data_IF_517091141214
#
_entry.id   IF_517091141214
#
_cell.length_a   1.000
_cell.length_b   1.000
_cell.length_c   1.000
_cell.angle_alpha   90.00
_cell.angle_beta   90.00
_cell.angle_gamma   90.00
#
_symmetry.space_group_name_H-M   'P 1'
#
loop_
_entity.id
_entity.type
_entity.pdbx_description
1 polymer ?
#
# COMPACT_ATOMS: atom_id res chain seq x y z
N UNK A 1 -21.09 -3.86 -10.91
CA UNK A 1 -19.98 -4.54 -11.28
C UNK A 1 -20.59 -5.33 -12.05
N UNK A 2 -20.47 -5.28 -13.47
CA UNK A 2 -20.89 -5.80 -14.29
C UNK A 2 -19.93 -6.57 -15.69
N UNK A 3 -18.38 -6.16 -15.30
CA UNK A 3 -17.15 -6.13 -16.50
C UNK A 3 -16.87 -7.47 -15.75
N UNK A 4 -17.02 -8.60 -16.92
CA UNK A 4 -16.14 -9.89 -16.80
C UNK A 4 -14.53 -9.83 -17.19
N UNK A 5 -13.40 -10.43 -16.30
CA UNK A 5 -12.52 -10.41 -17.04
C UNK A 5 -12.06 -11.75 -17.68
N UNK A 6 -11.41 -11.92 -18.79
CA UNK A 6 -10.82 -12.64 -19.66
C UNK A 6 -9.96 -12.64 -20.00
N UNK A 7 -8.83 -13.95 -19.66
CA UNK A 7 -7.68 -13.72 -20.10
C UNK A 7 -7.59 -14.68 -21.35
N UNK A 8 -7.32 -13.93 -22.92
CA UNK A 8 -6.74 -14.81 -23.79
C UNK A 8 -5.14 -14.37 -24.25
N UNK A 9 -4.67 -15.26 -23.43
CA UNK A 9 -2.93 -15.44 -23.51
C UNK A 9 -2.48 -16.57 -24.08
N UNK A 10 -1.30 -16.41 -25.27
CA UNK A 10 -0.65 -17.56 -25.70
C UNK A 10 -0.06 -17.74 -25.59
N UNK A 11 1.14 -16.96 -24.91
CA UNK A 11 2.03 -17.73 -24.30
C UNK A 11 1.74 -18.15 -22.99
N UNK A 12 1.54 -19.12 -22.21
CA UNK A 12 1.69 -20.19 -21.47
C UNK A 12 2.36 -19.96 -20.22
N UNK A 13 3.55 -19.19 -20.37
CA UNK A 13 4.26 -18.72 -19.63
C UNK A 13 3.60 -17.34 -18.62
N UNK A 14 3.56 -16.55 -19.43
CA UNK A 14 3.09 -15.24 -19.08
C UNK A 14 1.19 -15.59 -18.52
N UNK A 15 0.87 -16.40 -19.08
CA UNK A 15 -0.81 -16.55 -18.60
C UNK A 15 -0.21 -17.67 -16.69
N UNK A 16 0.59 -17.86 -16.91
CA UNK A 16 0.60 -18.88 -15.51
C UNK A 16 0.92 -17.38 -14.41
N UNK A 17 1.95 -17.24 -15.10
CA UNK A 17 2.69 -15.65 -13.79
C UNK A 17 1.38 -14.58 -13.34
N UNK A 18 0.34 -14.35 -14.51
CA UNK A 18 -0.35 -13.40 -14.42
C UNK A 18 -2.04 -14.29 -13.74
N UNK A 19 -2.20 -15.46 -14.03
CA UNK A 19 -3.40 -15.86 -12.97
C UNK A 19 -2.89 -15.91 -11.90
N UNK A 20 -1.41 -16.64 -11.60
CA UNK A 20 -1.23 -16.61 -9.94
C UNK A 20 -1.47 -15.05 -9.37
N UNK A 21 -0.92 -14.23 -9.93
CA UNK A 21 -1.16 -12.24 -9.91
C UNK A 21 -2.36 -12.14 -9.45
N UNK A 22 -3.31 -12.44 -10.28
CA UNK A 22 -4.78 -11.67 -10.25
C UNK A 22 -5.30 -13.21 -9.16
N UNK A 23 -4.92 -14.52 -9.01
CA UNK A 23 -5.75 -15.31 -7.69
C UNK A 23 -4.89 -14.41 -6.80
N UNK A 24 -3.55 -14.46 -6.12
CA UNK A 24 -3.31 -13.57 -5.06
C UNK A 24 -4.04 -12.13 -4.65
N UNK A 25 -4.28 -11.59 -5.32
CA UNK A 25 -4.67 -10.01 -6.09
C UNK A 25 -6.75 -10.63 -5.52
N UNK A 26 -7.16 -11.45 -5.45
CA UNK A 26 -8.56 -12.19 -5.75
C UNK A 26 -9.62 -11.59 -6.49
N UNK A 27 -9.07 -11.33 -7.87
CA UNK A 27 -9.61 -10.72 -9.14
C UNK A 27 -10.39 -11.76 -9.71
N UNK A 28 -11.23 -11.86 -10.31
CA UNK A 28 -12.38 -13.34 -10.60
C UNK A 28 -11.70 -13.10 -12.18
N UNK A 29 -11.50 -13.73 -12.36
CA UNK A 29 -11.31 -13.95 -14.21
C UNK A 29 -11.49 -15.30 -14.78
N UNK A 30 -11.67 -15.34 -16.25
CA UNK A 30 -12.08 -16.78 -17.22
C UNK A 30 -10.95 -17.05 -18.25
N UNK A 31 -10.35 -17.86 -18.41
CA UNK A 31 -9.95 -18.06 -19.26
C UNK A 31 -10.61 -18.53 -20.83
N UNK A 32 -10.57 -17.70 -22.06
CA UNK A 32 -10.79 -17.25 -23.09
C UNK A 32 -10.08 -18.22 -24.16
N UNK A 33 -10.80 -19.48 -24.64
CA UNK A 33 -9.83 -20.49 -25.29
C UNK A 33 -9.87 -20.29 -26.77
N UNK A 34 -10.79 -19.27 -27.54
CA UNK A 34 -10.96 -18.97 -28.34
C UNK A 34 -11.56 -17.36 -28.63
N UNK A 35 -11.42 -16.58 -29.75
CA UNK A 35 -12.09 -15.25 -29.89
C UNK A 35 -13.30 -15.56 -30.44
N UNK A 36 -13.92 -16.84 -31.00
CA UNK A 36 -15.15 -16.64 -31.56
C UNK A 36 -16.13 -17.29 -29.77
N UNK A 37 -15.36 -17.64 -28.98
CA UNK A 37 -16.33 -17.37 -27.51
C UNK A 37 -16.57 -16.36 -26.82
N UNK A 38 -16.34 -15.26 -27.54
CA UNK A 38 -16.49 -14.15 -26.65
C UNK A 38 -18.26 -13.95 -26.55
N UNK A 39 -18.33 -13.54 -24.98
CA UNK A 39 -19.69 -13.69 -24.34
C UNK A 39 -20.40 -12.39 -25.10
N UNK A 40 -21.40 -11.89 -24.85
CA UNK A 40 -21.94 -10.95 -25.49
C UNK A 40 -22.42 -9.94 -23.74
N UNK A 41 -21.74 -10.31 -23.68
CA UNK A 41 -21.87 -9.62 -22.22
C UNK A 41 -20.43 -8.45 -21.85
N UNK A 42 -20.46 -7.27 -21.28
CA UNK A 42 -19.86 -6.73 -20.84
C UNK A 42 -18.05 -7.37 -20.00
N UNK A 43 -17.03 -7.00 -20.96
CA UNK A 43 -16.35 -8.24 -20.47
C UNK A 43 -14.93 -6.82 -20.90
N UNK A 44 -13.95 -7.54 -20.15
CA UNK A 44 -12.17 -6.39 -20.24
C UNK A 44 -11.72 -7.90 -20.22
N UNK A 45 -10.45 -7.72 -21.54
CA UNK A 45 -10.02 -9.08 -22.17
C UNK A 45 -8.31 -8.24 -21.93
N UNK A 46 -7.64 -9.51 -21.25
CA UNK A 46 -6.47 -9.24 -21.27
C UNK A 46 -6.00 -10.26 -22.54
N UNK A 47 -4.79 -9.46 -23.46
CA UNK A 47 -4.52 -10.15 -24.70
C UNK A 47 -2.92 -9.29 -24.82
N UNK A 48 -2.23 -10.49 -25.44
CA UNK A 48 -1.11 -9.69 -26.53
C UNK A 48 -1.37 -8.98 -27.63
N UNK A 49 -0.48 -7.79 -28.29
CA UNK A 49 -1.13 -7.73 -29.63
C UNK A 49 -1.52 -8.10 -30.87
N UNK A 50 -0.96 -9.87 -31.07
CA UNK A 50 -1.14 -10.32 -32.15
C UNK A 50 -3.05 -11.27 -31.46
N UNK A 51 -3.33 -11.15 -30.52
CA UNK A 51 -4.04 -11.17 -29.67
C UNK A 51 -5.41 -10.59 -30.15
N UNK A 52 -5.05 -9.06 -29.42
CA UNK A 52 -5.80 -8.24 -29.88
C UNK A 52 -6.28 -8.10 -31.02
N UNK A 53 -5.49 -7.91 -32.54
CA UNK A 53 -5.91 -8.42 -33.73
C UNK A 53 -6.69 -9.49 -34.18
N UNK A 54 -6.58 -10.53 -33.40
CA UNK A 54 -7.62 -11.46 -33.59
C UNK A 54 -9.15 -11.67 -32.86
N UNK A 55 -8.67 -10.86 -32.13
CA UNK A 55 -10.08 -10.21 -31.40
C UNK A 55 -10.60 -9.53 -32.28
N UNK A 56 -10.10 -8.48 -32.79
CA UNK A 56 -10.88 -7.24 -33.99
C UNK A 56 -11.73 -7.54 -35.18
N UNK A 57 -11.09 -8.80 -35.52
CA UNK A 57 -11.81 -9.46 -36.42
C UNK A 57 -12.15 -10.80 -36.15
N UNK A 58 -13.06 -10.86 -35.28
CA UNK A 58 -13.85 -11.69 -34.65
C UNK A 58 -15.62 -10.69 -35.20
N UNK A 59 -16.11 -12.11 -35.32
CA UNK A 59 -17.54 -11.51 -35.87
C UNK A 59 -18.36 -11.03 -34.29
N UNK A 60 -17.82 -11.44 -33.44
CA UNK A 60 -18.57 -11.37 -32.16
C UNK A 60 -18.01 -10.38 -31.77
N UNK A 61 -17.14 -9.35 -31.79
CA UNK A 61 -16.63 -8.32 -31.66
C UNK A 61 -16.80 -7.55 -32.48
N UNK A 62 -17.03 -7.23 -33.38
CA UNK A 62 -17.86 -6.48 -34.47
C UNK A 62 -18.60 -6.18 -34.27
N UNK A 63 -19.55 -7.15 -34.06
CA UNK A 63 -21.20 -6.63 -33.77
C UNK A 63 -21.77 -5.91 -32.80
N UNK A 64 -20.63 -5.67 -32.12
CA UNK A 64 -20.74 -5.64 -29.93
C UNK A 64 -19.50 -4.94 -29.73
N UNK A 65 -18.16 -3.73 -30.13
CA UNK A 65 -17.25 -3.99 -30.16
C UNK A 65 -17.47 -3.00 -28.42
N UNK A 66 -18.88 -1.98 -28.51
CA UNK A 66 -19.10 -1.41 -27.36
C UNK A 66 -18.94 -1.99 -25.77
N UNK A 67 -19.25 -3.46 -26.25
CA UNK A 67 -19.20 -4.60 -24.55
C UNK A 67 -18.05 -5.00 -24.21
N UNK A 68 -16.78 -4.73 -25.12
CA UNK A 68 -15.21 -4.87 -24.44
C UNK A 68 -14.69 -4.03 -24.40
N UNK A 69 -13.59 -4.12 -23.83
CA UNK A 69 -12.47 -3.07 -23.46
C UNK A 69 -11.35 -4.58 -23.60
N UNK A 70 -10.39 -3.86 -24.36
CA UNK A 70 -8.89 -4.99 -24.39
C UNK A 70 -7.87 -4.17 -24.05
N UNK A 71 -7.07 -4.81 -23.48
CA UNK A 71 -6.03 -4.54 -22.87
C UNK A 71 -5.02 -5.29 -23.40
N UNK A 72 -3.59 -4.81 -24.07
CA UNK A 72 -2.13 -5.57 -24.68
C UNK A 72 -1.41 -5.80 -23.30
N UNK A 73 -0.99 -7.09 -22.87
CA UNK A 73 -0.15 -6.94 -21.54
C UNK A 73 1.37 -6.32 -22.35
N UNK A 74 1.61 -6.41 -23.10
CA UNK A 74 2.91 -6.37 -24.14
C UNK A 74 3.23 -4.83 -23.84
N UNK A 75 2.64 -3.82 -23.29
CA UNK A 75 2.79 -2.60 -23.13
C UNK A 75 2.66 -1.99 -21.90
N UNK A 76 3.13 -3.08 -20.40
CA UNK A 76 3.25 -2.67 -19.43
C UNK A 76 4.65 -3.31 -19.00
N UNK A 77 5.47 -2.60 -18.34
CA UNK A 77 6.69 -3.01 -17.77
C UNK A 77 7.03 -3.95 -16.93
N UNK A 78 5.89 -4.52 -15.86
CA UNK A 78 5.68 -5.09 -15.35
C UNK A 78 4.53 -5.62 -14.65
N UNK A 79 3.78 -6.84 -14.47
CA UNK A 79 2.92 -7.70 -14.35
C UNK A 79 2.09 -6.44 -13.12
N UNK A 80 2.50 -6.22 -12.27
CA UNK A 80 1.90 -5.20 -11.26
C UNK A 80 1.15 -4.00 -11.81
N UNK A 81 2.16 -3.19 -12.85
CA UNK A 81 1.04 -2.40 -13.60
C UNK A 81 0.46 -2.83 -14.39
N UNK A 82 0.28 -3.71 -15.06
CA UNK A 82 -0.44 -4.40 -15.85
C UNK A 82 -1.90 -4.81 -14.63
N UNK A 83 -1.86 -5.12 -13.43
CA UNK A 83 -3.31 -5.61 -12.16
C UNK A 83 -3.84 -4.16 -12.38
N UNK A 84 -3.08 -3.66 -12.11
CA UNK A 84 -3.94 -2.32 -11.42
C UNK A 84 -3.96 -1.70 -12.81
N UNK A 85 -4.16 -1.46 -13.77
CA UNK A 85 -4.64 -1.28 -15.01
C UNK A 85 -5.91 -2.21 -15.19
N UNK A 86 -5.78 -3.19 -15.53
CA UNK A 86 -6.79 -3.98 -15.22
C UNK A 86 -7.64 -3.56 -14.03
N UNK A 87 -7.52 -3.68 -12.85
CA UNK A 87 -8.67 -3.08 -12.00
C UNK A 87 -9.32 -1.52 -12.25
N UNK A 88 -8.14 -0.60 -12.65
CA UNK A 88 -8.87 0.26 -13.54
C UNK A 88 -10.05 0.35 -14.19
N UNK A 89 -9.77 -0.62 -15.29
CA UNK A 89 -11.12 -0.76 -16.36
C UNK A 89 -12.33 -1.38 -15.80
N UNK A 90 -11.47 -2.61 -14.54
CA UNK A 90 -13.14 -3.39 -14.56
C UNK A 90 -13.56 -2.26 -13.06
N UNK A 91 -13.22 -1.60 -12.70
CA UNK A 91 -13.99 -0.48 -11.79
C UNK A 91 -14.63 1.03 -13.01
N UNK A 92 -14.70 0.79 -14.00
CA UNK A 92 -15.06 1.63 -14.87
C UNK A 92 -14.69 3.13 -14.79
N UNK A 93 -13.16 3.36 -14.47
CA UNK A 93 -12.60 4.64 -13.90
C UNK A 93 -11.36 5.01 -15.30
N UNK A 94 -12.27 6.13 -15.89
CA UNK A 94 -11.52 6.00 -16.99
C UNK A 94 -10.44 7.20 -17.06
N UNK A 95 -11.10 8.84 -16.79
CA UNK A 95 -10.23 9.52 -16.06
C UNK A 95 -10.34 9.64 -14.74
N UNK A 96 -8.72 10.28 -14.21
CA UNK A 96 -8.72 10.63 -12.65
C UNK A 96 -7.75 11.42 -12.76
N UNK A 97 -7.78 12.43 -11.90
CA UNK A 97 -6.72 13.53 -11.62
C UNK A 97 -5.40 13.05 -10.52
N UNK A 98 -5.94 12.26 -9.57
CA UNK A 98 -5.36 12.06 -8.36
C UNK A 98 -5.32 10.55 -7.96
N UNK A 99 -4.15 10.48 -7.78
CA UNK A 99 -3.85 9.24 -6.62
C UNK A 99 -3.92 9.10 -5.54
N UNK A 100 -4.49 8.38 -4.56
CA UNK A 100 -4.91 8.82 -2.86
C UNK A 100 -3.74 6.93 -2.99
N UNK A 101 -2.98 7.66 -1.85
CA UNK A 101 -2.41 6.47 -1.60
C UNK A 101 -2.47 6.10 0.05
N UNK A 102 -3.65 5.72 0.97
CA UNK A 102 -3.49 5.26 1.93
C UNK A 102 -2.85 4.48 2.94
N UNK A 103 -2.23 4.69 4.15
CA UNK A 103 -1.12 4.15 4.55
C UNK A 103 -1.91 3.74 6.22
N UNK A 104 -1.88 2.61 6.92
CA UNK A 104 -2.00 2.44 8.47
C UNK A 104 -0.46 1.20 8.74
N UNK A 105 0.01 3.04 9.55
CA UNK A 105 1.34 2.81 9.61
C UNK A 105 1.47 1.17 10.96
N UNK A 106 2.08 0.58 10.95
CA UNK A 106 2.89 -0.65 11.75
C UNK A 106 4.25 -1.19 11.60
N UNK A 107 4.84 -1.46 13.35
CA UNK A 107 5.57 -2.01 12.88
C UNK A 107 6.32 -3.24 12.28
N UNK A 108 5.45 -4.24 11.84
CA UNK A 108 5.40 -5.67 10.68
C UNK A 108 4.92 -5.51 9.68
N UNK A 109 3.29 -5.30 9.34
CA UNK A 109 2.80 -5.24 8.74
C UNK A 109 1.83 -3.92 8.97
N UNK A 110 2.04 -2.89 7.45
CA UNK A 110 1.41 -1.74 7.20
C UNK A 110 0.83 -2.11 5.94
N UNK A 111 -0.55 -1.74 6.58
CA UNK A 111 -1.90 -1.36 4.95
C UNK A 111 -1.81 -0.17 4.52
N UNK A 112 -2.12 -0.60 3.22
CA UNK A 112 -1.60 0.33 2.31
C UNK A 112 -3.44 0.18 1.31
N UNK A 113 -3.93 1.34 1.16
CA UNK A 113 -5.49 1.67 0.02
C UNK A 113 -4.99 2.44 -0.59
N UNK A 114 -5.62 1.87 -2.33
CA UNK A 114 -4.80 2.79 -3.41
C UNK A 114 -6.48 3.17 -4.15
N UNK A 115 -6.76 4.60 -4.06
CA UNK A 115 -7.51 5.07 -4.71
C UNK A 115 -7.12 5.94 -5.99
N UNK A 116 -8.25 6.26 -6.73
CA UNK A 116 -8.24 7.02 -7.97
C UNK A 116 -9.76 8.03 -8.30
N UNK A 117 -9.36 9.24 -7.71
CA UNK A 117 -10.46 9.84 -7.67
C UNK A 117 -11.41 9.68 -6.67
N UNK A 118 -11.12 9.06 -5.33
CA UNK A 118 -12.24 8.18 -4.35
C UNK A 118 -12.43 7.29 -4.78
N UNK A 119 -11.93 6.63 -5.59
CA UNK A 119 -12.32 5.41 -5.54
C UNK A 119 -11.80 4.37 -5.22
N UNK A 120 -12.15 2.94 -4.48
CA UNK A 120 -11.15 2.27 -3.99
C UNK A 120 -10.87 0.85 -5.13
N UNK A 121 -9.49 1.33 -5.37
CA UNK A 121 -9.09 0.49 -6.63
C UNK A 121 -8.44 -1.10 -5.70
N UNK A 122 -7.54 -0.81 -4.57
CA UNK A 122 -7.01 -2.20 -4.57
C UNK A 122 -6.33 -1.47 -3.03
N UNK A 123 -6.31 -2.85 -2.36
CA UNK A 123 -5.39 -3.35 -0.80
C UNK A 123 -4.31 -4.22 -0.66
N UNK A 124 -3.06 -3.62 0.17
CA UNK A 124 -2.79 -4.63 0.55
C UNK A 124 -1.31 -4.33 1.62
N UNK A 125 -1.79 -6.05 2.16
CA UNK A 125 -0.55 -5.78 3.35
C UNK A 125 1.48 -5.77 3.00
N UNK A 126 1.54 -4.39 3.55
CA UNK A 126 3.49 -4.71 3.25
C UNK A 126 3.96 -4.59 3.92
N UNK A 127 5.24 -5.79 3.75
CA UNK A 127 5.88 -5.88 5.51
C UNK A 127 7.33 -5.85 5.44
N UNK A 128 7.39 -4.15 4.90
CA UNK A 128 8.93 -3.71 5.11
C UNK A 128 8.44 -2.25 4.40
N UNK A 129 8.76 -1.22 5.46
CA UNK A 129 9.24 0.35 4.98
C UNK A 129 9.91 0.38 3.39
N UNK A 130 10.40 0.07 2.90
CA UNK A 130 11.61 0.42 1.74
C UNK A 130 10.55 0.09 0.64
N UNK A 131 9.39 -1.01 1.30
CA UNK A 131 8.56 -1.32 0.20
C UNK A 131 7.45 -0.44 -0.41
N UNK A 132 7.06 0.55 0.49
CA UNK A 132 6.22 1.34 1.29
C UNK A 132 6.18 2.43 -0.40
N UNK A 133 7.28 2.74 -0.63
CA UNK A 133 7.97 3.75 -1.22
C UNK A 133 7.89 3.23 -2.95
N UNK A 134 8.44 1.74 -2.91
CA UNK A 134 8.58 0.84 -4.05
C UNK A 134 6.99 0.84 -4.54
N UNK A 135 6.06 0.75 -3.87
CA UNK A 135 4.65 0.10 -4.34
C UNK A 135 4.02 1.94 -4.78
N UNK A 136 3.88 3.20 -4.11
CA UNK A 136 4.04 4.20 -4.07
C UNK A 136 4.28 4.98 -5.55
N UNK A 137 5.78 4.62 -5.85
CA UNK A 137 6.15 5.08 -7.76
C UNK A 137 5.97 3.64 -8.44
N UNK A 138 5.82 2.95 -8.22
CA UNK A 138 5.06 1.93 -8.95
C UNK A 138 3.74 2.06 -9.32
N UNK A 139 2.49 2.62 -8.51
CA UNK A 139 1.40 2.92 -8.68
C UNK A 139 1.27 4.34 -9.45
N UNK A 140 1.59 5.22 -8.90
CA UNK A 140 2.01 6.54 -9.63
C UNK A 140 2.78 6.16 -11.19
N UNK A 141 3.67 5.53 -11.55
CA UNK A 141 4.31 5.54 -12.82
C UNK A 141 3.00 4.27 -13.70
N UNK A 142 2.24 3.58 -13.23
CA UNK A 142 0.97 2.79 -13.72
C UNK A 142 0.18 3.83 -14.06
N UNK A 143 -0.30 4.69 -13.02
CA UNK A 143 -1.67 5.64 -13.72
C UNK A 143 -1.12 6.66 -14.27
N UNK A 144 -0.12 7.41 -14.19
CA UNK A 144 0.32 8.96 -14.35
C UNK A 144 -0.60 9.68 -13.90
N UNK A 145 -1.29 9.65 -12.46
CA UNK A 145 -1.77 10.97 -12.07
C UNK A 145 -1.41 12.53 -11.96
N UNK A 146 -2.14 13.04 -12.08
CA UNK A 146 -1.81 14.43 -12.05
C UNK A 146 -1.23 15.19 -10.54
N UNK A 147 -1.70 14.24 -9.55
CA UNK A 147 -1.63 14.70 -8.51
C UNK A 147 -1.58 13.49 -7.09
N UNK A 148 -0.59 12.90 -6.53
CA UNK A 148 -0.30 11.99 -5.72
C UNK A 148 -0.66 12.65 -4.37
N UNK A 149 -1.49 12.38 -3.74
CA UNK A 149 -1.76 12.53 -1.97
C UNK A 149 -1.61 10.88 -1.36
N UNK A 150 -0.59 11.66 -0.06
CA UNK A 150 -0.80 10.12 0.75
C UNK A 150 -1.24 10.58 2.01
N UNK A 151 -2.21 9.63 2.53
CA UNK A 151 -2.68 9.46 4.14
C UNK A 151 -2.11 9.04 4.94
N UNK A 152 -1.20 9.12 5.98
CA UNK A 152 -1.08 8.52 7.08
C UNK A 152 -1.75 8.63 8.24
N UNK A 153 -2.03 7.31 8.90
CA UNK A 153 -2.88 7.06 9.69
C UNK A 153 -1.83 7.68 11.15
N UNK A 154 -2.28 7.87 12.36
CA UNK A 154 -1.70 8.08 13.61
C UNK A 154 -0.85 7.36 13.65
N UNK A 155 -1.45 5.98 14.49
CA UNK A 155 -1.03 5.09 14.69
C UNK A 155 -0.24 5.05 15.93
N UNK A 156 1.03 4.57 16.19
CA UNK A 156 1.97 4.67 17.30
C UNK A 156 3.20 5.69 16.21
N UNK A 157 3.37 6.82 17.19
CA UNK A 157 4.21 7.58 16.81
C UNK A 157 6.03 7.35 16.18
N UNK A 158 5.99 5.99 16.75
CA UNK A 158 7.54 5.63 15.91
C UNK A 158 7.05 4.90 14.09
N UNK A 159 5.67 4.33 14.24
CA UNK A 159 5.27 3.94 12.84
C UNK A 159 5.13 4.99 11.90
N UNK A 160 4.33 6.01 12.45
CA UNK A 160 3.67 7.36 11.97
C UNK A 160 5.48 8.03 11.22
N UNK A 161 6.58 8.05 11.86
CA UNK A 161 7.30 8.83 11.86
C UNK A 161 8.90 8.03 11.08
N UNK A 162 8.62 6.60 10.99
CA UNK A 162 9.39 5.62 9.99
C UNK A 162 8.81 5.99 8.41
N UNK A 163 7.49 5.94 8.53
CA UNK A 163 6.64 6.17 7.29
C UNK A 163 7.05 7.04 6.90
N UNK A 164 6.62 8.74 7.54
CA UNK A 164 7.14 9.80 7.43
C UNK A 164 8.32 10.28 6.70
N UNK A 165 9.42 9.62 7.21
CA UNK A 165 10.74 9.67 6.92
C UNK A 165 11.24 9.24 5.80
N UNK A 166 10.36 7.68 5.20
CA UNK A 166 10.24 7.68 4.34
C UNK A 166 9.88 8.01 2.90
N UNK A 167 8.85 8.70 3.35
CA UNK A 167 8.03 9.34 2.07
C UNK A 167 8.57 10.74 2.13
N UNK A 168 9.51 11.54 2.76
CA UNK A 168 10.22 12.51 2.61
C UNK A 168 11.31 12.96 2.65
N UNK A 169 12.03 11.48 1.82
CA UNK A 169 13.17 11.47 1.54
C UNK A 169 13.40 11.90 0.03
N UNK A 170 14.03 12.79 -0.40
CA UNK A 170 13.88 13.40 -1.33
C UNK A 170 14.64 12.40 -3.12
N UNK A 171 15.36 11.24 -2.52
CA UNK A 171 15.82 10.42 -3.58
C UNK A 171 15.15 9.41 -3.91
N UNK A 172 13.91 9.26 -3.32
CA UNK A 172 12.66 8.41 -3.02
C UNK A 172 11.86 8.03 -4.15
N UNK A 173 11.11 9.23 -4.26
CA UNK A 173 10.01 9.79 -4.73
C UNK A 173 9.77 10.23 -6.02
N UNK A 174 9.08 9.53 -6.89
CA UNK A 174 9.09 10.02 -8.40
C UNK A 174 8.60 11.50 -8.94
N UNK A 175 7.79 12.04 -8.01
CA UNK A 175 7.11 13.39 -7.85
C UNK A 175 6.43 13.93 -6.72
N UNK A 176 6.91 15.04 -6.69
CA UNK A 176 5.94 15.69 -5.35
C UNK A 176 4.45 14.76 -4.79
N UNK A 177 4.59 15.15 -3.86
CA UNK A 177 3.44 14.27 -2.70
C UNK A 177 2.97 15.02 -1.76
N UNK A 178 1.01 15.37 -1.86
CA UNK A 178 0.72 15.93 -0.75
C UNK A 178 0.06 14.91 0.65
N UNK A 179 1.33 14.94 1.20
CA UNK A 179 1.20 14.28 3.10
C UNK A 179 -0.04 14.75 3.44
N UNK A 180 -0.94 13.75 4.18
CA UNK A 180 -1.80 14.19 4.82
C UNK A 180 -1.89 13.60 6.54
N UNK A 181 -2.00 14.20 7.42
CA UNK A 181 -1.97 13.19 9.01
C UNK A 181 -3.49 13.26 8.94
N UNK A 182 -3.97 11.52 9.26
CA UNK A 182 -5.48 11.66 9.39
C UNK A 182 -5.09 10.78 11.36
N UNK A 183 -6.46 11.57 11.90
CA UNK A 183 -6.51 11.45 13.29
C UNK A 183 -7.50 9.82 13.90
N UNK A 184 -7.23 8.80 14.37
CA UNK A 184 -7.70 8.07 14.05
C UNK A 184 -8.76 8.18 15.44
N UNK A 185 -8.50 8.72 17.33
CA UNK A 185 -9.13 8.70 17.81
C UNK A 185 -11.25 8.95 17.67
N UNK A 186 -11.18 7.96 17.97
CA UNK A 186 -13.07 7.59 17.18
C UNK A 186 -13.23 6.63 16.99
N UNK A 187 -12.29 5.93 16.19
CA UNK A 187 -12.57 4.61 15.12
C UNK A 187 -13.50 3.21 15.32
N UNK A 188 -13.92 3.15 16.50
CA UNK A 188 -15.08 2.82 16.74
C UNK A 188 -16.46 2.30 16.73
N UNK A 189 -17.00 3.75 16.90
CA UNK A 189 -18.30 4.38 16.56
C UNK A 189 -18.84 4.97 15.78
N UNK A 190 -17.85 5.93 14.63
CA UNK A 190 -18.47 6.96 14.02
C UNK A 190 -17.81 6.72 12.48
N UNK A 191 -18.79 6.10 11.82
CA UNK A 191 -19.37 6.66 10.22
C UNK A 191 -19.99 5.46 9.68
N UNK A 192 -21.16 5.73 9.25
CA UNK A 192 -21.81 4.40 8.80
C UNK A 192 -20.91 4.27 7.22
N UNK A 193 -19.68 4.26 7.10
CA UNK A 193 -18.66 3.45 6.04
C UNK A 193 -18.57 1.88 7.07
N UNK A 194 -19.87 1.05 6.57
CA UNK A 194 -20.11 -0.19 6.78
C UNK A 194 -19.19 -0.44 5.93
N UNK A 195 -17.59 -1.00 5.76
CA UNK A 195 -16.91 -1.88 5.26
C UNK A 195 -18.25 -3.25 4.59
N UNK A 196 -19.08 -3.24 4.43
CA UNK A 196 -20.19 -3.76 3.77
C UNK A 196 -18.93 -5.42 3.68
N UNK A 197 -19.57 -6.39 4.88
CA UNK A 197 -18.44 -7.58 4.97
C UNK A 197 -18.01 -8.12 3.42
N UNK A 198 -16.25 -8.32 3.05
CA UNK A 198 -15.62 -8.44 2.13
C UNK A 198 -16.11 -9.15 0.90
N UNK A 199 -17.61 -9.77 1.15
CA UNK A 199 -18.33 -10.31 0.14
C UNK A 199 -19.19 -9.34 -0.66
N UNK A 200 -19.32 -8.41 -0.20
CA UNK A 200 -19.79 -7.22 -1.18
C UNK A 200 -18.57 -6.81 -2.23
N UNK A 201 -17.46 -6.73 -2.12
CA UNK A 201 -16.14 -6.47 -3.16
C UNK A 201 -15.69 -7.35 -3.45
N UNK A 202 -15.64 -9.08 -2.95
CA UNK A 202 -15.44 -9.87 -3.04
C UNK A 202 -15.64 -11.27 -2.82
N UNK A 203 -16.98 -11.59 -3.71
CA UNK A 203 -18.05 -12.32 -3.32
C UNK A 203 -17.43 -13.63 -2.65
N UNK A 204 -16.83 -14.49 -4.14
CA UNK A 204 -15.71 -15.40 -3.88
C UNK A 204 -14.97 -15.78 -3.08
N UNK A 205 -14.54 -14.97 -2.36
CA UNK A 205 -12.78 -15.35 -1.92
C UNK A 205 -13.25 -15.46 -0.07
N UNK A 206 -12.80 -16.53 0.33
CA UNK A 206 -12.86 -17.09 1.61
C UNK A 206 -12.07 -16.37 2.31
N UNK A 207 -10.92 -15.61 2.20
CA UNK A 207 -9.74 -14.84 2.88
C UNK A 207 -10.27 -13.52 3.38
N UNK A 208 -10.56 -12.67 4.33
CA UNK A 208 -10.88 -11.18 4.42
C UNK A 208 -9.90 -10.52 4.37
N UNK A 209 -9.86 -9.60 3.71
CA UNK A 209 -8.98 -8.19 4.03
C UNK A 209 -8.34 -8.05 5.33
N UNK A 210 -7.14 -7.86 5.85
CA UNK A 210 -6.25 -8.01 7.18
C UNK A 210 -7.20 -6.55 7.72
N UNK A 211 -6.71 -6.47 9.42
CA UNK A 211 -7.43 -5.31 9.67
C UNK A 211 -6.46 -4.04 9.42
N UNK A 212 -5.06 -4.19 9.18
CA UNK A 212 -3.86 -3.24 8.94
C UNK A 212 -5.02 -2.93 7.41
N UNK A 213 -5.22 -3.59 5.91
CA UNK A 213 -6.01 -3.00 4.87
C UNK A 213 -7.42 -2.40 5.16
N UNK A 214 -7.73 -2.97 6.23
CA UNK A 214 -9.33 -2.20 6.86
C UNK A 214 -8.96 -0.69 7.35
N UNK A 215 -7.71 -0.65 7.98
CA UNK A 215 -7.41 0.51 8.98
C UNK A 215 -7.51 1.37 7.62
N UNK A 216 -6.12 0.85 6.73
CA UNK A 216 -6.26 1.84 5.37
C UNK A 216 -7.23 2.16 4.28
N UNK A 217 -8.12 1.59 4.50
CA UNK A 217 -9.40 2.06 3.19
C UNK A 217 -9.90 3.25 4.48
N UNK A 218 -10.30 2.91 5.82
CA UNK A 218 -10.40 3.69 6.50
C UNK A 218 -10.34 5.26 6.71
N UNK A 219 -8.72 4.92 6.34
CA UNK A 219 -7.89 6.60 6.49
C UNK A 219 -7.98 7.08 5.36
N UNK A 220 -8.15 6.50 4.27
CA UNK A 220 -8.48 6.72 3.09
C UNK A 220 -9.47 7.78 2.90
N UNK A 221 -10.68 7.16 3.15
CA UNK A 221 -11.92 7.67 3.22
C UNK A 221 -12.19 9.25 3.95
N UNK A 222 -11.31 9.25 5.27
CA UNK A 222 -11.15 10.22 6.47
C UNK A 222 -10.51 11.77 5.24
N UNK A 223 -11.16 13.05 6.34
CA UNK A 223 -10.40 14.29 6.01
C UNK A 223 -9.05 14.06 7.00
N UNK A 224 -7.96 14.32 6.17
CA UNK A 224 -6.75 14.56 7.14
C UNK A 224 -6.53 16.13 6.94
N UNK A 225 -5.37 16.10 7.74
CA UNK A 225 -5.19 17.68 8.17
C UNK A 225 -3.42 17.43 7.11
N UNK A 226 -3.12 18.09 6.08
CA UNK A 226 -1.67 18.28 5.65
C UNK A 226 -0.87 18.58 6.15
N UNK A 227 0.94 18.04 6.24
CA UNK A 227 1.07 18.10 6.75
C UNK A 227 2.53 19.23 6.19
N UNK A 228 2.71 20.29 6.39
CA UNK A 228 3.62 21.24 6.00
C UNK A 228 4.85 21.03 6.45
N UNK A 229 6.23 21.48 6.24
CA UNK A 229 7.09 21.28 6.52
C UNK A 229 7.72 21.31 7.99
N UNK A 230 7.16 22.77 8.89
CA UNK A 230 6.80 23.31 10.12
C UNK A 230 6.03 21.83 10.93
N UNK A 231 5.19 21.33 10.35
CA UNK A 231 4.72 20.23 10.91
C UNK A 231 5.62 18.56 11.08
N UNK A 232 6.04 18.78 10.01
CA UNK A 232 6.94 17.36 10.01
C UNK A 232 8.63 17.88 10.97
N UNK A 233 8.70 18.98 10.97
CA UNK A 233 9.69 19.05 11.64
C UNK A 233 9.52 19.14 13.60
N UNK A 234 8.52 19.73 13.94
CA UNK A 234 7.86 19.05 14.84
C UNK A 234 7.71 17.75 15.27
N UNK A 235 7.31 17.16 14.41
CA UNK A 235 6.70 15.21 14.16
C UNK A 235 8.02 14.87 14.60
N UNK A 236 9.46 15.18 13.93
CA UNK A 236 10.65 14.25 14.26
C UNK A 236 11.19 15.02 15.53
N UNK A 237 11.01 16.12 15.65
CA UNK A 237 11.76 16.79 17.04
C UNK A 237 11.25 16.27 18.28
N UNK A 238 9.67 16.30 18.23
CA UNK A 238 8.96 15.60 19.42
C UNK A 238 9.39 14.77 20.20
N UNK A 239 9.82 15.18 22.03
CA UNK A 239 10.56 14.61 22.72
C UNK A 239 9.52 13.31 23.10
N UNK A 240 9.87 11.82 24.28
CA UNK A 240 9.16 11.22 23.99
C UNK A 240 8.01 11.80 25.80
N UNK A 241 6.88 11.45 25.94
CA UNK A 241 6.47 11.92 27.12
C UNK A 241 6.98 10.54 28.27
N UNK A 242 6.74 10.77 28.87
CA UNK A 242 7.11 10.08 30.16
C UNK A 242 6.72 8.64 30.39
N UNK A 243 5.34 8.28 29.69
CA UNK A 243 4.95 7.18 29.60
C UNK A 243 5.57 6.44 28.09
N UNK A 244 6.17 6.74 27.15
CA UNK A 244 6.45 6.55 25.91
C UNK A 244 7.93 5.81 26.59
N UNK A 245 8.79 6.73 27.36
CA UNK A 245 9.91 6.48 27.65
C UNK A 245 10.50 5.52 28.43
N UNK A 246 9.19 5.69 29.24
CA UNK A 246 8.62 3.84 30.20
C UNK A 246 8.58 2.97 29.69
N UNK A 247 8.08 2.54 28.62
CA UNK A 247 7.82 1.85 27.98
C UNK A 247 8.71 1.04 27.16
N UNK A 248 9.38 2.03 26.18
CA UNK A 248 11.01 2.26 25.51
C UNK A 248 11.50 1.30 26.44
N UNK A 249 12.27 2.13 28.23
CA UNK A 249 12.69 1.34 28.94
C UNK A 249 12.62 -0.65 29.39
N UNK A 250 11.49 -0.14 29.51
CA UNK A 250 10.86 -1.63 29.49
C UNK A 250 10.99 -2.94 28.55
N UNK A 251 10.78 -2.11 27.30
CA UNK A 251 11.72 -3.29 26.06
C UNK A 251 12.70 -3.31 26.11
N UNK A 252 13.63 -2.33 26.12
CA UNK A 252 15.31 -2.55 26.10
C UNK A 252 15.71 -3.59 27.46
N UNK A 253 14.97 -3.59 28.54
CA UNK A 253 15.42 -4.78 29.42
C UNK A 253 15.03 -5.80 29.00
N UNK A 254 13.47 -5.99 28.15
CA UNK A 254 13.12 -7.27 27.81
C UNK A 254 14.22 -8.28 27.16
N UNK A 255 14.57 -7.29 25.75
CA UNK A 255 15.59 -7.60 24.72
C UNK A 255 16.31 -7.82 25.22
N UNK A 256 17.48 -6.70 26.01
CA UNK A 256 18.41 -7.14 26.81
C UNK A 256 18.62 -8.58 28.26
N UNK A 257 17.39 -9.28 27.94
CA UNK A 257 17.26 -10.66 29.52
C UNK A 257 17.19 -9.91 30.09
N UNK A 258 16.80 -8.46 30.88
CA UNK A 258 16.90 -8.02 32.23
C UNK A 258 18.41 -7.22 32.35
N UNK A 259 19.21 -7.37 31.64
CA UNK A 259 20.61 -6.81 32.17
C UNK A 259 20.68 -5.37 32.12
N UNK A 260 19.89 -4.63 31.53
CA UNK A 260 20.00 -3.31 30.93
C UNK A 260 18.57 -2.50 30.28
N UNK A 261 18.71 -1.24 31.08
CA UNK A 261 17.83 -0.24 30.85
C UNK A 261 18.62 1.36 30.43
N UNK A 262 17.88 1.46 28.99
CA UNK A 262 18.36 2.75 28.34
C UNK A 262 18.20 3.97 29.14
N UNK A 263 18.84 4.55 29.03
CA UNK A 263 19.59 5.78 29.93
C UNK A 263 18.22 6.76 28.99
N UNK A 264 17.61 8.10 29.74
CA UNK A 264 16.68 8.71 29.07
C UNK A 264 16.66 9.42 27.76
N UNK A 265 18.31 9.55 27.63
CA UNK A 265 19.14 10.63 26.13
C UNK A 265 18.36 9.32 25.31
N UNK A 266 19.15 8.22 25.57
CA UNK A 266 19.12 6.92 24.46
C UNK A 266 17.65 6.53 24.25
N UNK A 267 16.79 6.20 25.12
CA UNK A 267 15.70 6.43 24.84
C UNK A 267 14.50 7.06 24.32
N UNK A 268 14.94 8.60 24.07
CA UNK A 268 14.44 9.76 23.23
C UNK A 268 14.90 9.48 21.62
N UNK A 269 16.46 9.16 21.68
CA UNK A 269 16.77 8.56 20.22
C UNK A 269 16.26 7.37 19.41
N UNK A 270 15.94 6.25 20.24
CA UNK A 270 15.31 5.38 19.70
C UNK A 270 13.67 5.65 19.58
N UNK A 271 13.00 6.84 20.55
CA UNK A 271 11.90 7.60 20.35
C UNK A 271 11.60 8.22 19.27
N UNK A 272 12.83 8.81 18.41
CA UNK A 272 12.56 9.71 17.48
C UNK A 272 12.95 8.96 16.06
N UNK A 273 13.76 7.88 16.36
CA UNK A 273 13.66 6.83 15.56
C UNK A 273 14.64 6.80 14.83
N UNK A 274 16.21 7.51 15.71
CA UNK A 274 16.88 8.49 15.20
C UNK A 274 18.13 7.15 15.25
N UNK A 275 17.54 6.04 15.63
CA UNK A 275 18.76 4.85 16.18
C UNK A 275 17.32 3.39 16.67
N UNK A 276 17.79 2.53 16.14
CA UNK A 276 17.11 1.21 16.65
C UNK A 276 17.41 0.89 17.96
N UNK A 277 16.84 0.01 18.77
CA UNK A 277 16.49 -0.04 20.37
C UNK A 277 17.82 -1.38 20.11
N UNK A 278 18.08 -2.16 19.07
CA UNK A 278 19.60 -2.71 19.55
C UNK A 278 20.45 -2.45 19.05
N UNK A 279 20.49 -1.05 18.06
CA UNK A 279 21.80 -0.06 18.08
C UNK A 279 22.00 0.85 19.74
N UNK A 280 20.78 1.09 20.23
CA UNK A 280 20.81 1.69 21.20
C UNK A 280 21.15 1.24 22.75
N UNK A 281 21.23 -0.40 22.52
CA UNK A 281 21.55 -1.18 23.82
C UNK A 281 23.01 -1.22 23.61
N UNK A 282 23.52 -2.01 22.50
CA UNK A 282 24.91 -1.58 22.44
C UNK A 282 25.58 -0.60 22.60
N UNK A 283 25.00 1.13 21.94
CA UNK A 283 25.91 2.09 22.48
C UNK A 283 25.66 2.02 23.77
N UNK A 284 24.81 1.88 24.64
CA UNK A 284 24.92 2.02 26.45
C UNK A 284 25.88 1.18 26.52
N UNK A 285 25.53 -0.24 26.00
CA UNK A 285 27.12 -1.33 26.60
C UNK A 285 28.54 -0.88 26.90
N UNK A 286 28.77 -0.48 25.40
CA UNK A 286 29.87 0.61 25.04
C UNK A 286 30.23 1.80 26.46
N UNK A 287 29.48 2.44 26.45
CA UNK A 287 29.85 3.37 27.46
C UNK A 287 29.19 2.81 28.76
N UNK A 288 28.92 1.82 29.12
CA UNK A 288 29.35 1.33 31.03
C UNK A 288 31.31 0.73 30.77
N UNK A 289 31.38 0.07 29.57
CA UNK A 289 32.60 -0.50 29.26
C UNK A 289 33.51 0.23 29.50
N UNK A 290 33.51 1.65 29.03
CA UNK A 290 34.28 2.67 29.30
C UNK A 290 34.68 3.25 30.48
N UNK A 291 33.10 3.38 31.17
CA UNK A 291 33.45 3.82 32.57
C UNK A 291 34.36 2.98 33.06
N UNK A 292 34.04 1.67 33.06
CA UNK A 292 34.71 0.71 34.27
C UNK A 292 36.23 0.58 33.94
N UNK A 293 36.56 1.05 32.83
CA UNK A 293 37.94 0.97 32.94
C UNK A 293 38.90 2.26 33.28
N UNK A 294 38.70 3.32 33.33
CA UNK A 294 38.72 4.82 33.83
C UNK A 294 38.35 4.64 34.94
N UNK A 295 38.12 3.43 36.16
CA UNK A 295 37.57 3.44 37.17
C UNK A 295 38.56 2.46 38.12
N UNK A 296 39.64 1.80 36.97
CA UNK A 296 40.85 0.97 37.41
C UNK A 296 42.03 1.43 37.53
#
# INVERSE_FOLDING_TARGET
MDKKLLLFIRDMKVFYILARKLKEKRIIWSYLESVNALPFKNSLIVTDNEGMEKIKQSENYQNCASLYSIIDYEVYPNFTSLILNVLRVLYDIHEFSTLLVAIDPGQKDIGMAYFLDSNLIYTETVHSKAKVISRINMSAASFAPTEIEVKVGKGSIRSLRDILRVLTDEDSLISPIHIFLVDEFGSSKQNGIYIQNTKAFYPEYKKSITKDEQAAIIIGYRIGKELTASNLEFLFNKEAHSAELKHIQKLSRKISTGKLSLSRELANEVYRGNMTMEEAIQMHERKQACKDKDSE
#
